data_IF_989339106009
#
_entry.id   IF_989339106009
#
_cell.length_a   1.000
_cell.length_b   1.000
_cell.length_c   1.000
_cell.angle_alpha   90.00
_cell.angle_beta   90.00
_cell.angle_gamma   90.00
#
_symmetry.space_group_name_H-M   'P 1'
#
loop_
_entity.id
_entity.type
_entity.pdbx_description
1 polymer ?
#
# COMPACT_ATOMS: atom_id res chain seq x y z
N UNK A 1 -4.53 -3.24 -0.08
CA UNK A 1 -4.76 -4.30 -1.42
C UNK A 1 -3.53 -5.34 -0.79
N UNK A 2 -3.85 -6.48 -0.74
CA UNK A 2 -2.60 -7.56 -0.32
C UNK A 2 -2.52 -8.44 -1.59
N UNK A 3 -1.45 -9.13 -2.00
CA UNK A 3 -1.57 -10.08 -3.14
C UNK A 3 -0.85 -11.34 -2.38
N UNK A 4 -1.23 -12.72 -2.22
CA UNK A 4 -1.25 -14.14 -1.73
C UNK A 4 -0.11 -14.68 -2.95
N UNK A 5 0.67 -15.91 -2.73
CA UNK A 5 1.25 -16.41 -3.79
C UNK A 5 2.68 -15.73 -4.63
N UNK A 6 3.12 -14.89 -4.01
CA UNK A 6 4.29 -13.97 -4.50
C UNK A 6 5.27 -14.35 -3.62
N UNK A 7 6.88 -14.53 -3.96
CA UNK A 7 8.04 -14.79 -3.10
C UNK A 7 7.81 -13.87 -2.50
N UNK A 8 7.72 -12.95 -2.34
CA UNK A 8 8.10 -11.41 -1.63
C UNK A 8 6.74 -10.19 -1.13
N UNK A 9 7.07 -9.80 -0.18
CA UNK A 9 5.73 -9.11 0.22
C UNK A 9 5.31 -8.00 -1.11
N UNK A 10 4.01 -8.00 -0.84
CA UNK A 10 3.65 -6.82 -1.72
C UNK A 10 2.23 -6.56 -0.91
N UNK A 11 1.59 -5.38 -0.84
CA UNK A 11 0.74 -4.76 -0.61
C UNK A 11 0.23 -3.28 -1.85
N UNK A 12 -0.75 -2.90 -1.74
CA UNK A 12 -0.76 -1.47 -2.31
C UNK A 12 -1.98 -0.97 -2.17
N UNK A 13 -2.54 0.82 -2.47
CA UNK A 13 -3.45 1.27 -2.59
C UNK A 13 -4.88 0.60 -2.55
N UNK A 14 -5.98 0.67 -2.14
CA UNK A 14 -7.17 0.94 -2.15
C UNK A 14 -7.55 1.83 -3.57
N UNK A 15 -7.90 2.77 -3.45
CA UNK A 15 -7.92 3.21 -4.79
C UNK A 15 -7.07 3.48 -6.31
N UNK A 16 -7.38 4.04 -7.16
CA UNK A 16 -7.06 4.39 -8.54
C UNK A 16 -6.08 5.27 -8.82
N UNK A 17 -6.08 6.01 -9.91
CA UNK A 17 -4.94 7.32 -9.87
C UNK A 17 -5.82 8.68 -9.51
N UNK A 18 -6.70 8.37 -9.50
CA UNK A 18 -7.43 9.90 -9.16
C UNK A 18 -6.64 11.68 -9.88
N UNK A 19 -6.52 10.94 -10.99
CA UNK A 19 -6.23 12.17 -12.01
C UNK A 19 -6.78 13.64 -12.59
N UNK A 20 -8.21 13.59 -12.13
CA UNK A 20 -8.42 14.57 -11.67
C UNK A 20 -8.36 15.79 -9.91
N UNK A 21 -7.56 14.66 -9.40
CA UNK A 21 -7.01 15.85 -8.48
C UNK A 21 -5.46 15.61 -8.27
N UNK A 22 -4.66 15.13 -9.45
CA UNK A 22 -3.48 15.10 -9.23
C UNK A 22 -2.94 16.68 -8.85
N UNK A 23 -1.89 17.10 -8.07
CA UNK A 23 -0.99 17.78 -7.89
C UNK A 23 -1.76 19.21 -7.22
N UNK A 24 -3.61 18.50 -6.99
CA UNK A 24 -4.46 19.74 -6.42
C UNK A 24 -3.61 19.61 -4.41
N UNK A 25 -3.34 18.97 -4.18
CA UNK A 25 -2.62 18.41 -2.49
C UNK A 25 -3.93 18.12 -1.93
N UNK A 26 -5.05 17.82 -2.46
CA UNK A 26 -6.14 17.02 -1.56
C UNK A 26 -6.46 15.58 -1.60
N UNK A 27 -5.50 14.60 -2.23
CA UNK A 27 -5.28 13.32 -2.09
C UNK A 27 -5.69 12.80 -0.93
N UNK A 28 -6.25 11.81 -0.45
CA UNK A 28 -6.48 10.78 0.75
C UNK A 28 -5.22 10.26 0.91
N UNK A 29 -4.08 10.07 2.06
CA UNK A 29 -3.00 9.21 1.92
C UNK A 29 -3.28 7.96 2.77
N UNK A 30 -4.46 7.84 3.28
CA UNK A 30 -4.59 6.88 4.29
C UNK A 30 -4.42 5.75 3.91
N UNK A 31 -5.16 4.90 2.72
CA UNK A 31 -4.75 4.08 1.91
C UNK A 31 -3.36 3.47 1.79
N UNK A 32 -2.56 4.61 1.59
CA UNK A 32 -1.30 3.67 0.75
C UNK A 32 -0.02 3.91 2.25
N UNK A 33 -0.63 4.91 2.79
CA UNK A 33 -0.22 4.43 4.66
C UNK A 33 -0.82 3.06 5.38
N UNK A 34 -1.87 2.72 5.14
CA UNK A 34 -2.10 1.20 5.45
C UNK A 34 -1.26 0.20 4.73
N UNK A 35 -1.43 0.29 3.14
CA UNK A 35 -0.54 -0.55 2.52
C UNK A 35 1.20 -0.86 3.33
N UNK A 36 2.06 0.42 2.94
CA UNK A 36 3.03 0.53 3.83
C UNK A 36 3.41 -0.35 5.69
N UNK A 37 2.30 0.18 6.20
CA UNK A 37 2.41 -0.20 7.59
C UNK A 37 2.19 -1.87 7.85
N UNK A 38 1.56 -2.39 6.71
CA UNK A 38 1.00 -3.83 6.76
C UNK A 38 1.89 -4.47 5.79
N UNK A 39 3.02 -4.10 4.84
CA UNK A 39 4.20 -4.16 4.29
C UNK A 39 5.41 -4.53 5.05
N UNK A 40 5.69 -3.41 6.11
CA UNK A 40 6.36 -3.64 7.63
C UNK A 40 6.34 -4.57 7.87
N UNK A 41 4.87 -4.88 8.88
CA UNK A 41 4.70 -5.94 9.67
C UNK A 41 4.68 -7.32 8.87
N UNK A 42 4.33 -7.41 7.85
CA UNK A 42 4.69 -8.80 6.88
C UNK A 42 5.97 -9.17 6.70
N UNK A 43 6.89 -7.91 6.31
CA UNK A 43 8.04 -8.30 6.20
C UNK A 43 9.20 -8.26 7.79
N UNK A 44 8.81 -8.39 8.67
CA UNK A 44 9.18 -8.68 9.92
C UNK A 44 8.95 -10.12 10.02
N UNK A 45 7.50 -10.05 10.00
CA UNK A 45 7.18 -11.70 9.73
C UNK A 45 7.29 -12.91 9.37
N UNK A 46 8.13 -12.57 8.27
CA UNK A 46 9.30 -13.11 7.47
C UNK A 46 10.77 -13.43 7.99
N UNK A 47 11.19 -12.44 8.45
CA UNK A 47 12.30 -12.55 8.77
C UNK A 47 12.36 -13.35 9.59
N UNK A 48 11.69 -14.22 10.51
CA UNK A 48 11.40 -15.34 11.92
C UNK A 48 10.86 -16.67 11.20
#
# INVERSE_FOLDING_TARGET
>A
NVTLGLPFVRTSPDHGTAYDIAGQGVADPASMRAAMAMAWQMAGARAH
#
